data_IF_468237740556
#
_entry.id   IF_468237740556
#
_cell.length_a   1.000
_cell.length_b   1.000
_cell.length_c   1.000
_cell.angle_alpha   90.00
_cell.angle_beta   90.00
_cell.angle_gamma   90.00
#
_symmetry.space_group_name_H-M   'P 1'
#
loop_
_entity.id
_entity.type
_entity.pdbx_description
1 polymer ?
#
# COMPACT_ATOMS: atom_id res chain seq x y z
N UNK A 1 7.06 4.97 18.34
CA UNK A 1 7.18 5.91 19.62
C UNK A 1 7.26 7.24 18.75
N UNK A 2 6.23 8.37 19.37
CA UNK A 2 6.24 9.15 18.25
C UNK A 2 7.11 10.69 18.60
N UNK A 3 8.28 10.66 19.23
CA UNK A 3 9.27 11.57 19.72
C UNK A 3 8.78 12.73 20.41
N UNK A 4 7.71 12.98 20.93
CA UNK A 4 6.93 14.31 21.62
C UNK A 4 8.09 14.06 22.84
N UNK A 5 8.25 14.65 23.35
CA UNK A 5 8.64 15.15 24.71
C UNK A 5 7.46 15.41 26.10
N UNK A 6 7.80 14.35 26.57
CA UNK A 6 5.75 14.36 28.08
C UNK A 6 6.30 15.59 28.52
N UNK A 7 7.45 16.35 28.75
CA UNK A 7 7.04 17.56 30.23
C UNK A 7 6.83 18.70 28.91
N UNK A 8 5.98 18.85 28.26
CA UNK A 8 5.36 20.33 27.45
C UNK A 8 4.57 20.14 27.95
N UNK A 9 3.34 18.88 28.64
CA UNK A 9 1.90 19.03 28.41
C UNK A 9 1.00 19.38 29.62
N UNK A 10 2.19 19.93 30.29
CA UNK A 10 1.60 20.34 31.90
C UNK A 10 1.69 22.06 32.13
N UNK A 11 0.97 22.63 31.51
CA UNK A 11 0.95 23.42 32.15
C UNK A 11 -0.67 23.89 32.56
N UNK A 12 -0.94 24.40 33.95
CA UNK A 12 -2.47 24.23 34.71
C UNK A 12 -3.43 25.67 34.01
N UNK A 13 -3.22 26.13 32.64
CA UNK A 13 -4.18 27.19 32.54
C UNK A 13 -5.73 26.53 31.35
N UNK A 14 -6.57 27.04 31.35
CA UNK A 14 -7.56 27.17 30.99
C UNK A 14 -7.29 26.34 29.16
N UNK A 15 -8.22 25.36 29.19
CA UNK A 15 -7.94 24.06 28.00
C UNK A 15 -8.10 25.79 27.01
N UNK A 16 -6.62 26.12 25.91
CA UNK A 16 -6.48 26.84 24.75
C UNK A 16 -5.48 25.77 24.30
N UNK A 17 -6.42 25.36 23.06
CA UNK A 17 -6.07 24.65 21.78
C UNK A 17 -4.81 25.06 21.24
N UNK A 18 -3.34 24.90 21.62
CA UNK A 18 -2.41 25.18 21.34
C UNK A 18 -2.01 23.95 20.03
N UNK A 19 -2.73 24.88 18.75
CA UNK A 19 -2.11 24.52 17.47
C UNK A 19 -1.22 24.16 17.05
N UNK A 20 -0.46 23.49 17.17
CA UNK A 20 1.08 23.84 16.39
C UNK A 20 1.12 23.17 15.15
N UNK A 21 1.72 24.08 14.21
CA UNK A 21 1.54 24.17 13.26
C UNK A 21 2.84 23.16 12.27
N UNK A 22 3.01 22.35 11.73
CA UNK A 22 4.15 22.16 11.56
C UNK A 22 4.43 22.79 10.22
N UNK A 23 5.66 23.28 9.81
CA UNK A 23 6.05 23.86 8.38
C UNK A 23 5.94 22.76 7.45
N UNK A 24 5.91 21.31 7.46
CA UNK A 24 6.09 20.72 6.42
C UNK A 24 4.66 20.10 6.16
N UNK A 25 3.62 20.18 5.10
CA UNK A 25 2.63 19.81 4.62
C UNK A 25 3.00 18.02 4.61
N UNK A 26 2.03 17.26 5.60
CA UNK A 26 1.74 16.35 4.97
C UNK A 26 1.08 15.79 4.12
N UNK A 27 2.29 15.08 3.48
CA UNK A 27 1.41 14.53 2.12
C UNK A 27 1.10 12.91 2.24
N UNK A 28 -0.36 13.04 2.77
CA UNK A 28 -0.69 11.20 3.09
C UNK A 28 -0.54 10.58 1.46
N UNK A 29 -0.36 11.41 0.49
CA UNK A 29 -0.47 10.77 -1.62
C UNK A 29 1.10 10.42 -1.88
N UNK A 30 2.03 11.15 -0.74
CA UNK A 30 3.30 11.40 -1.60
C UNK A 30 4.08 10.84 -2.67
N UNK A 31 3.91 8.92 -2.27
CA UNK A 31 4.16 8.09 -2.99
C UNK A 31 3.14 6.52 -2.75
N UNK A 32 3.11 6.09 -3.81
CA UNK A 32 2.45 4.72 -3.76
C UNK A 32 3.28 3.89 -2.87
N UNK A 33 3.13 3.27 -1.76
CA UNK A 33 3.72 2.70 -0.89
C UNK A 33 4.19 1.48 -1.89
N UNK A 34 2.76 0.90 -1.96
CA UNK A 34 2.48 -0.56 -2.48
C UNK A 34 1.34 -0.74 -3.54
N UNK A 35 1.85 -1.65 -4.15
CA UNK A 35 0.62 -2.01 -5.83
C UNK A 35 -0.03 -3.28 -5.70
N UNK A 36 -1.13 -3.56 -5.28
CA UNK A 36 -2.00 -4.44 -5.81
C UNK A 36 -2.11 -4.88 -6.98
N UNK A 37 -1.61 -6.38 -7.26
CA UNK A 37 -1.72 -6.59 -8.72
C UNK A 37 -2.30 -8.02 -8.31
N UNK A 38 -3.73 -7.62 -9.52
CA UNK A 38 -5.12 -8.59 -9.67
C UNK A 38 -4.85 -9.11 -10.83
N UNK A 39 -5.43 -10.67 -10.81
CA UNK A 39 -5.47 -11.46 -12.28
C UNK A 39 -6.36 -12.20 -12.05
N UNK A 40 -7.53 -12.53 -13.22
CA UNK A 40 -8.19 -13.56 -13.64
C UNK A 40 -7.93 -14.66 -13.41
N UNK A 41 -6.61 -15.32 -13.57
CA UNK A 41 -5.92 -16.73 -12.85
C UNK A 41 -5.90 -16.90 -12.00
N UNK A 42 -6.46 -16.18 -10.61
CA UNK A 42 -6.27 -16.77 -9.24
C UNK A 42 -7.54 -16.84 -9.03
N UNK A 43 -7.65 -18.20 -8.31
CA UNK A 43 -9.25 -17.75 -7.79
C UNK A 43 -9.46 -16.40 -6.42
N UNK A 44 -10.47 -16.13 -6.97
CA UNK A 44 -10.95 -14.85 -5.56
C UNK A 44 -11.17 -15.36 -4.18
N UNK A 45 -10.26 -14.45 -3.65
CA UNK A 45 -9.99 -15.07 -2.24
C UNK A 45 -10.22 -13.58 -1.46
N UNK A 46 -10.50 -13.78 0.25
CA UNK A 46 -10.54 -12.40 0.92
C UNK A 46 -9.56 -11.70 1.24
N UNK A 47 -9.58 -10.50 0.85
CA UNK A 47 -8.40 -9.67 1.31
C UNK A 47 -9.31 -8.55 1.53
N UNK A 48 -8.90 -8.51 3.19
CA UNK A 48 -9.38 -7.05 3.99
C UNK A 48 -11.15 -7.33 4.05
N UNK A 49 -11.41 -6.58 3.14
CA UNK A 49 -13.31 -6.87 3.47
C UNK A 49 -13.73 -6.88 2.03
N UNK A 50 -12.55 -7.06 1.26
CA UNK A 50 -13.29 -7.61 -0.73
C UNK A 50 -12.90 -9.24 -0.66
N UNK A 51 -14.15 -9.88 -1.24
CA UNK A 51 -13.68 -10.91 -2.42
C UNK A 51 -12.79 -10.32 -3.41
N UNK A 52 -11.47 -11.06 -3.61
CA UNK A 52 -11.29 -10.92 -5.13
C UNK A 52 -10.19 -11.44 -5.63
N UNK A 53 -9.40 -11.50 -6.74
CA UNK A 53 -8.51 -12.48 -7.29
C UNK A 53 -7.27 -11.88 -7.33
N UNK A 54 -6.43 -11.84 -6.12
CA UNK A 54 -5.49 -10.93 -5.51
C UNK A 54 -4.44 -11.77 -5.76
N UNK A 55 -3.11 -11.54 -6.70
CA UNK A 55 -2.18 -12.27 -6.65
C UNK A 55 -0.97 -11.72 -6.36
N UNK A 56 -0.63 -10.42 -5.80
CA UNK A 56 0.41 -10.00 -4.76
C UNK A 56 0.14 -8.94 -4.76
N UNK A 57 0.76 -8.55 -3.18
CA UNK A 57 0.92 -6.85 -3.02
C UNK A 57 2.37 -6.84 -3.14
N UNK A 58 2.93 -5.62 -3.79
CA UNK A 58 4.44 -5.08 -4.19
C UNK A 58 4.72 -4.10 -3.24
N UNK A 59 5.86 -4.13 -2.89
CA UNK A 59 6.18 -2.36 -2.78
C UNK A 59 6.76 -1.70 -3.72
N UNK A 60 6.57 -0.58 -3.55
CA UNK A 60 6.95 0.24 -4.61
C UNK A 60 8.57 1.21 -3.69
N UNK A 61 9.49 0.75 -4.58
CA UNK A 61 11.13 0.87 -4.12
C UNK A 61 11.90 1.93 -5.17
N UNK A 62 13.07 2.28 -5.14
CA UNK A 62 13.41 3.40 -6.10
C UNK A 62 13.05 4.49 -5.87
N UNK A 63 13.58 5.22 -7.04
CA UNK A 63 13.25 6.64 -7.66
C UNK A 63 12.37 6.87 -8.74
N UNK A 64 11.85 7.71 -9.37
CA UNK A 64 10.79 8.11 -10.25
C UNK A 64 12.24 7.63 -11.66
N UNK A 65 12.15 6.64 -12.36
CA UNK A 65 12.02 6.67 -14.10
C UNK A 65 13.18 5.06 -13.44
N UNK A 66 13.70 5.11 -12.20
CA UNK A 66 14.66 3.90 -11.79
C UNK A 66 13.70 2.50 -12.29
N UNK A 67 14.46 1.26 -13.09
CA UNK A 67 13.70 0.33 -13.11
C UNK A 67 14.22 -0.40 -12.11
N UNK A 68 13.32 -1.12 -11.22
CA UNK A 68 13.59 -1.91 -10.15
C UNK A 68 13.32 -3.85 -10.55
N UNK A 69 14.08 -4.50 -9.99
CA UNK A 69 13.81 -5.58 -10.57
C UNK A 69 14.24 -6.49 -8.95
N UNK A 70 12.87 -6.96 -8.69
CA UNK A 70 12.80 -7.88 -7.38
C UNK A 70 12.57 -9.79 -7.94
N UNK A 71 13.96 -10.18 -6.91
CA UNK A 71 13.79 -12.03 -6.97
C UNK A 71 12.44 -12.32 -5.43
N UNK A 72 11.92 -13.09 -6.18
CA UNK A 72 11.15 -13.88 -4.84
C UNK A 72 11.68 -15.06 -4.77
N UNK A 73 12.43 -15.47 -3.99
CA UNK A 73 13.17 -17.04 -3.72
C UNK A 73 12.40 -17.99 -2.99
N UNK A 74 11.33 -17.32 -2.58
CA UNK A 74 10.25 -18.41 -1.52
C UNK A 74 8.82 -18.39 -2.96
N UNK A 75 8.74 -20.08 -3.48
CA UNK A 75 7.42 -20.07 -4.24
C UNK A 75 5.86 -19.39 -2.96
N UNK A 76 5.20 -18.74 -4.10
CA UNK A 76 3.77 -18.36 -3.39
C UNK A 76 2.79 -19.19 -4.25
N UNK A 77 2.17 -20.14 -3.77
CA UNK A 77 1.47 -21.31 -4.32
C UNK A 77 0.07 -20.44 -3.56
N UNK A 78 -0.87 -20.07 -5.40
CA UNK A 78 -2.05 -19.76 -4.78
C UNK A 78 -2.77 -20.65 -5.46
N UNK A 79 -4.13 -20.75 -5.34
CA UNK A 79 -5.27 -21.35 -6.21
C UNK A 79 -5.82 -20.61 -7.72
N UNK A 80 -5.56 -21.60 -8.51
CA UNK A 80 -5.87 -21.28 -10.24
C UNK A 80 -7.60 -21.16 -10.47
N UNK A 81 -7.80 -20.07 -10.70
CA UNK A 81 -9.32 -19.91 -11.66
C UNK A 81 -9.47 -21.01 -13.03
N UNK A 82 -9.03 -21.21 -13.40
CA UNK A 82 -8.70 -21.86 -14.85
C UNK A 82 -7.53 -23.34 -14.44
N UNK A 83 -6.93 -24.23 -15.02
CA UNK A 83 -6.33 -25.14 -15.46
C UNK A 83 -5.91 -24.79 -17.23
N UNK A 84 -6.53 -24.15 -17.70
CA UNK A 84 -5.91 -24.05 -18.82
C UNK A 84 -5.62 -22.21 -19.40
N UNK A 85 -4.23 -21.91 -19.41
CA UNK A 85 -4.05 -20.55 -19.52
C UNK A 85 -3.53 -20.32 -20.53
N UNK A 86 -4.13 -19.50 -21.44
CA UNK A 86 -3.62 -18.95 -23.03
C UNK A 86 -2.83 -17.04 -22.89
N UNK A 87 -3.73 -16.72 -21.94
CA UNK A 87 -3.49 -14.94 -21.92
C UNK A 87 -3.68 -14.94 -20.20
N UNK A 88 -2.82 -14.09 -19.71
CA UNK A 88 -2.94 -13.22 -18.62
C UNK A 88 -2.86 -11.67 -18.36
N UNK A 89 -4.02 -11.50 -17.97
CA UNK A 89 -3.92 -10.06 -17.58
C UNK A 89 -3.52 -9.87 -16.40
N UNK A 90 -2.68 -9.12 -16.07
CA UNK A 90 -2.24 -8.38 -15.00
C UNK A 90 -3.17 -7.13 -14.41
N UNK A 91 -4.17 -6.79 -13.73
CA UNK A 91 -4.19 -5.38 -13.07
C UNK A 91 -4.09 -4.57 -12.60
N UNK A 92 -3.42 -3.66 -12.46
CA UNK A 92 -2.09 -2.74 -11.24
C UNK A 92 -2.81 -1.62 -10.54
N UNK A 93 -3.48 -2.13 -9.33
CA UNK A 93 -4.24 -0.72 -8.88
C UNK A 93 -3.26 -0.13 -7.78
N UNK A 94 -3.82 1.20 -7.20
CA UNK A 94 -2.95 1.77 -6.21
C UNK A 94 -4.07 1.26 -4.81
N UNK A 95 -2.90 1.49 -3.55
CA UNK A 95 -3.78 1.00 -2.16
C UNK A 95 -5.41 2.16 -1.95
N UNK A 96 -5.88 2.95 -2.97
CA UNK A 96 -6.59 3.59 -3.20
C UNK A 96 -7.99 2.70 -4.12
N UNK A 97 -7.45 1.55 -4.95
CA UNK A 97 -8.26 0.80 -5.95
C UNK A 97 -8.25 1.60 -7.40
N UNK A 98 -7.27 2.68 -7.21
CA UNK A 98 -7.42 3.63 -8.72
C UNK A 98 -6.30 2.70 -9.75
N UNK A 99 -6.62 2.74 -10.82
CA UNK A 99 -5.53 2.46 -12.12
C UNK A 99 -4.30 3.16 -11.61
N UNK A 100 -2.95 2.10 -12.08
CA UNK A 100 -1.77 2.82 -11.63
C UNK A 100 -1.65 4.06 -13.26
N UNK A 101 -1.52 4.95 -13.17
CA UNK A 101 -1.09 5.93 -14.36
C UNK A 101 0.05 5.67 -15.55
#
# INVERSE_FOLDING_TARGET
MLGFDPTEIVSNHPYVETVVESPLVADPCAHYRVLFLYTEIVESQIVGDVFAPLLRIVNVTGSVGEMVCVQYDRPYYIPLSRKIIDIIEIVIRTHRGELTP
#
